data_IF_333640403131
#
_entry.id   IF_333640403131
#
_cell.length_a   1.000
_cell.length_b   1.000
_cell.length_c   1.000
_cell.angle_alpha   90.00
_cell.angle_beta   90.00
_cell.angle_gamma   90.00
#
_symmetry.space_group_name_H-M   'P 1'
#
loop_
_entity.id
_entity.type
_entity.pdbx_description
1 polymer ?
#
# COMPACT_ATOMS: atom_id res chain seq x y z
N UNK A 1 8.52 13.89 12.80
CA UNK A 1 7.30 12.26 11.72
C UNK A 1 7.56 11.13 12.34
N UNK A 2 6.82 10.81 12.10
CA UNK A 2 6.17 9.45 12.79
C UNK A 2 7.63 8.72 12.79
N UNK A 3 8.54 8.45 11.50
CA UNK A 3 9.65 7.71 11.56
C UNK A 3 10.78 8.10 12.14
N UNK A 4 11.07 9.54 12.46
CA UNK A 4 11.58 9.77 13.41
C UNK A 4 11.45 9.61 15.05
N UNK A 5 9.95 9.49 15.30
CA UNK A 5 9.60 9.05 16.53
C UNK A 5 10.25 7.63 17.04
N UNK A 6 9.82 6.68 16.43
CA UNK A 6 9.63 5.50 15.88
C UNK A 6 11.75 4.96 16.31
N UNK A 7 12.48 5.85 15.13
CA UNK A 7 13.81 5.86 15.66
C UNK A 7 14.24 6.20 16.74
N UNK A 8 13.33 7.06 17.61
CA UNK A 8 14.18 7.19 18.74
C UNK A 8 13.82 6.52 19.44
N UNK A 9 12.80 5.36 19.46
CA UNK A 9 12.22 4.52 20.41
C UNK A 9 13.07 3.02 19.76
N UNK A 10 14.03 3.40 18.85
CA UNK A 10 14.98 1.92 18.86
C UNK A 10 14.59 1.32 17.71
N UNK A 11 13.33 1.65 16.88
CA UNK A 11 13.23 0.87 15.91
C UNK A 11 13.68 1.06 14.31
N UNK A 12 14.11 0.18 13.67
CA UNK A 12 14.82 0.12 12.39
C UNK A 12 13.11 0.47 11.59
N UNK A 13 13.27 1.90 10.89
CA UNK A 13 11.57 2.26 10.21
C UNK A 13 12.39 2.20 8.59
N UNK A 14 11.36 1.78 7.51
CA UNK A 14 11.59 1.78 5.93
C UNK A 14 10.28 2.00 5.85
N UNK A 15 10.07 3.44 5.18
CA UNK A 15 8.86 3.93 4.72
C UNK A 15 8.68 3.75 3.04
N UNK A 16 9.17 2.77 2.57
CA UNK A 16 9.17 2.95 0.78
C UNK A 16 7.82 3.40 0.37
N UNK A 17 8.50 4.18 -0.87
CA UNK A 17 7.37 4.56 -1.89
C UNK A 17 6.79 3.15 -2.72
N UNK A 18 5.15 3.10 -2.76
CA UNK A 18 5.15 2.10 -3.66
C UNK A 18 4.82 2.09 -5.48
N UNK A 19 5.45 1.48 -6.37
CA UNK A 19 5.63 1.60 -7.83
C UNK A 19 4.69 2.51 -8.12
N UNK A 20 4.88 3.52 -8.67
CA UNK A 20 4.42 4.74 -9.20
C UNK A 20 3.89 5.88 -8.32
N UNK A 21 4.08 6.09 -7.10
CA UNK A 21 3.88 6.69 -6.20
C UNK A 21 4.77 7.53 -5.73
N UNK A 22 4.63 8.72 -5.38
CA UNK A 22 5.40 9.47 -4.45
C UNK A 22 6.78 9.95 -5.67
N UNK A 23 8.12 9.38 -5.34
CA UNK A 23 9.24 9.56 -6.08
C UNK A 23 9.95 8.99 -7.13
N UNK A 24 8.65 7.69 -6.92
CA UNK A 24 9.09 6.36 -7.96
C UNK A 24 7.40 6.88 -9.07
N UNK A 25 7.19 8.06 -8.85
CA UNK A 25 6.02 8.27 -9.92
C UNK A 25 6.60 8.01 -11.77
N UNK A 26 7.40 7.89 -11.69
CA UNK A 26 7.83 7.71 -13.14
C UNK A 26 7.61 6.54 -13.93
N UNK A 27 7.10 5.45 -13.21
CA UNK A 27 6.77 4.09 -13.34
C UNK A 27 5.83 3.70 -13.43
N UNK A 28 4.53 4.86 -13.12
CA UNK A 28 3.33 4.63 -13.37
C UNK A 28 2.97 4.68 -14.57
N UNK A 29 2.42 3.26 -14.89
CA UNK A 29 1.55 3.09 -16.18
C UNK A 29 -0.07 1.97 -15.82
N UNK A 30 -0.37 2.03 -16.83
CA UNK A 30 -2.01 0.99 -16.86
C UNK A 30 -1.96 -0.34 -16.39
N UNK A 31 -0.50 -1.36 -15.83
CA UNK A 31 -0.77 -2.41 -15.12
C UNK A 31 0.34 -2.18 -14.11
N UNK A 32 0.12 -0.90 -13.31
CA UNK A 32 0.41 -0.99 -11.92
C UNK A 32 -1.05 -0.78 -10.79
N UNK A 33 -1.19 -1.99 -10.16
CA UNK A 33 -1.85 -1.88 -9.00
C UNK A 33 -1.98 -2.94 -7.64
N UNK A 34 -3.02 -3.00 -7.17
CA UNK A 34 -2.72 -3.55 -5.93
C UNK A 34 -1.81 -4.50 -6.07
N UNK A 35 -1.88 -6.07 -6.71
CA UNK A 35 -0.69 -7.15 -6.73
C UNK A 35 0.52 -6.28 -6.97
N UNK A 36 1.25 -5.31 -7.91
CA UNK A 36 2.18 -4.62 -8.15
C UNK A 36 2.38 -3.91 -6.91
N UNK A 37 1.34 -3.38 -6.41
CA UNK A 37 2.07 -2.98 -4.82
C UNK A 37 2.31 -3.43 -3.58
N UNK A 38 1.47 -4.83 -3.58
CA UNK A 38 1.61 -5.77 -2.70
C UNK A 38 3.35 -6.74 -2.98
N UNK A 39 3.70 -7.04 -3.96
CA UNK A 39 4.89 -7.05 -4.55
C UNK A 39 5.88 -6.18 -3.82
N UNK A 40 6.09 -5.11 -3.86
CA UNK A 40 6.86 -3.83 -3.35
C UNK A 40 7.07 -4.27 -2.08
N UNK A 41 6.24 -4.02 -1.35
CA UNK A 41 6.10 -4.56 -0.19
C UNK A 41 7.23 -5.89 0.23
N UNK A 42 6.27 -7.01 -0.17
CA UNK A 42 6.73 -8.25 0.28
C UNK A 42 8.01 -8.46 -0.10
N UNK A 43 8.95 -8.16 -1.47
CA UNK A 43 10.22 -8.14 -1.95
C UNK A 43 10.83 -6.94 -0.62
N UNK A 44 10.74 -6.41 -0.56
CA UNK A 44 11.51 -5.72 0.51
C UNK A 44 12.23 -6.58 1.62
N UNK A 45 10.66 -6.47 2.33
CA UNK A 45 10.79 -7.49 3.53
C UNK A 45 11.96 -8.84 2.75
N UNK A 46 11.77 -9.35 2.06
CA UNK A 46 12.51 -10.76 1.66
C UNK A 46 13.81 -10.13 1.16
N UNK A 47 14.35 -9.07 0.91
CA UNK A 47 15.70 -8.94 0.03
C UNK A 47 16.11 -8.29 1.10
N UNK A 48 15.66 -7.40 1.98
CA UNK A 48 16.10 -6.66 3.26
C UNK A 48 16.48 -7.61 4.42
N UNK A 49 16.29 -9.04 3.83
CA UNK A 49 15.83 -9.81 4.78
C UNK A 49 15.12 -9.81 6.53
N UNK A 50 14.67 -8.83 6.45
CA UNK A 50 13.94 -8.24 7.51
C UNK A 50 13.07 -9.66 8.45
N UNK A 51 12.84 -9.57 9.76
CA UNK A 51 12.40 -10.73 10.48
C UNK A 51 11.48 -9.72 11.59
N UNK A 52 10.62 -10.17 12.62
CA UNK A 52 9.77 -9.60 13.49
C UNK A 52 8.78 -8.19 12.89
N UNK A 53 8.58 -8.06 11.65
CA UNK A 53 8.27 -7.14 11.28
C UNK A 53 6.97 -6.59 11.62
N UNK A 54 6.78 -5.17 12.10
CA UNK A 54 5.13 -4.79 12.27
C UNK A 54 5.28 -3.76 11.15
N UNK A 55 4.28 -4.30 10.49
CA UNK A 55 4.01 -4.14 8.89
C UNK A 55 2.66 -2.97 9.08
N UNK A 56 2.86 -1.53 9.07
CA UNK A 56 1.89 -0.62 9.23
C UNK A 56 1.22 -0.76 7.96
N UNK A 57 0.00 -0.06 7.72
CA UNK A 57 -0.47 0.58 6.68
C UNK A 57 -1.94 2.04 7.33
N UNK A 58 -1.24 2.76 6.37
CA UNK A 58 -2.68 4.09 6.72
C UNK A 58 -3.60 3.71 5.04
N UNK A 59 -4.69 4.37 5.60
CA UNK A 59 -5.60 4.30 4.07
C UNK A 59 -5.58 3.18 3.24
N UNK A 60 -5.45 3.43 1.94
CA UNK A 60 -5.17 2.27 1.04
C UNK A 60 -3.93 1.62 1.40
N UNK A 61 -2.93 2.31 2.25
CA UNK A 61 -1.82 1.11 2.75
C UNK A 61 -2.50 -0.17 3.59
N UNK A 62 -3.99 -0.23 3.73
CA UNK A 62 -4.38 -1.60 3.97
C UNK A 62 -4.64 -2.35 3.32
N UNK A 63 -4.97 -2.29 2.09
CA UNK A 63 -5.29 -3.16 1.47
C UNK A 63 -4.07 -4.03 0.94
N UNK A 64 -2.15 -3.11 0.68
CA UNK A 64 -1.33 -3.99 0.36
C UNK A 64 -0.68 -4.56 1.63
N UNK A 65 -0.96 -3.69 2.85
CA UNK A 65 -0.44 -4.32 3.78
C UNK A 65 -1.64 -5.86 4.53
N UNK A 66 -2.89 -6.30 3.86
CA UNK A 66 -3.20 -7.29 3.96
C UNK A 66 -3.02 -8.47 3.45
N UNK A 67 -2.29 -7.62 2.00
CA UNK A 67 -2.18 -9.02 0.38
C UNK A 67 -0.50 -9.35 1.14
N UNK A 68 0.32 -8.58 1.43
CA UNK A 68 1.15 -8.58 1.71
C UNK A 68 1.70 -9.69 2.78
N UNK A 69 0.65 -9.58 3.57
CA UNK A 69 0.60 -10.71 4.80
C UNK A 69 0.53 -11.81 4.12
N UNK A 70 -0.25 -12.19 3.49
CA UNK A 70 -0.59 -13.43 3.08
C UNK A 70 0.91 -13.84 2.20
N UNK A 71 1.46 -13.12 1.78
CA UNK A 71 3.27 -13.78 1.46
C UNK A 71 3.91 -14.42 2.32
N UNK A 72 3.79 -13.57 3.24
CA UNK A 72 4.89 -13.03 4.02
C UNK A 72 4.81 -13.33 5.47
N UNK A 73 3.95 -13.78 5.66
CA UNK A 73 3.38 -13.84 7.26
C UNK A 73 4.44 -14.76 8.47
N UNK A 74 5.13 -15.33 7.89
CA UNK A 74 6.49 -15.74 8.72
C UNK A 74 7.44 -15.06 9.44
N UNK A 75 7.56 -14.08 8.10
CA UNK A 75 8.81 -12.40 8.91
C UNK A 75 7.78 -11.35 9.69
N UNK A 76 6.33 -11.64 9.75
CA UNK A 76 5.67 -10.71 10.43
C UNK A 76 5.50 -10.83 11.97
N UNK A 77 5.37 -9.78 12.87
CA UNK A 77 4.84 -9.94 14.19
C UNK A 77 3.27 -9.29 14.53
N UNK A 78 3.68 -8.37 13.80
CA UNK A 78 2.08 -7.19 13.86
C UNK A 78 1.72 -6.63 12.70
N UNK A 79 0.36 -6.85 12.19
CA UNK A 79 0.16 -5.81 11.14
C UNK A 79 -1.13 -4.64 12.44
N UNK A 80 -0.47 -3.23 11.49
CA UNK A 80 -1.28 -2.06 12.21
C UNK A 80 -2.02 -1.41 11.42
N UNK A 81 -3.18 -1.16 11.39
CA UNK A 81 -3.94 -0.33 10.44
C UNK A 81 -4.30 0.68 10.99
N UNK A 82 -4.17 1.77 10.33
CA UNK A 82 -4.13 3.28 11.14
C UNK A 82 -5.38 4.01 9.65
N UNK A 83 -6.31 4.44 10.21
CA UNK A 83 -7.40 4.88 9.59
C UNK A 83 -7.54 3.97 7.98
N UNK A 84 -7.52 2.65 8.19
CA UNK A 84 -6.96 2.23 6.97
C UNK A 84 -8.02 1.15 6.43
N UNK A 85 -7.73 1.09 4.82
CA UNK A 85 -8.79 -0.18 4.46
C UNK A 85 -8.77 -1.56 5.12
N UNK A 86 -9.30 -2.58 5.88
CA UNK A 86 -9.53 -4.05 6.06
C UNK A 86 -10.37 -4.69 5.14
N UNK A 87 -10.11 -5.07 3.93
CA UNK A 87 -10.69 -6.10 2.62
C UNK A 87 -10.57 -7.53 3.69
N UNK A 88 -11.57 -7.78 2.95
CA UNK A 88 -11.92 -9.48 2.78
C UNK A 88 -11.52 -9.88 1.98
N UNK A 89 -11.07 -11.41 1.31
CA UNK A 89 -10.90 -11.98 0.62
C UNK A 89 -11.45 -11.54 -0.81
N UNK A 90 -11.11 -11.33 -1.81
CA UNK A 90 -11.77 -11.07 -3.11
C UNK A 90 -12.50 -9.77 -3.00
N UNK A 91 -12.23 -8.41 -1.58
CA UNK A 91 -12.55 -7.39 -1.95
C UNK A 91 -11.90 -6.79 -2.46
N UNK A 92 -12.10 -5.44 -3.44
CA UNK A 92 -11.01 -4.26 -3.96
C UNK A 92 -11.63 -3.08 -3.46
N UNK A 93 -10.96 -2.04 -3.44
CA UNK A 93 -10.77 -1.00 -2.61
C UNK A 93 -12.75 -0.24 -3.41
N UNK A 94 -13.02 -0.31 -4.23
CA UNK A 94 -14.11 -0.05 -4.95
C UNK A 94 -15.02 -0.37 -4.20
N UNK A 95 -15.31 -1.99 -3.74
CA UNK A 95 -16.03 -2.10 -2.59
C UNK A 95 -16.18 -1.65 -1.45
N UNK A 96 -15.11 -1.70 -0.84
CA UNK A 96 -14.88 -0.74 0.60
C UNK A 96 -15.54 1.03 0.36
N UNK A 97 -16.07 1.74 -0.85
CA UNK A 97 -15.89 3.00 -1.42
C UNK A 97 -16.94 3.39 -2.27
N UNK A 98 -18.08 3.25 -2.03
CA UNK A 98 -19.22 3.25 -2.70
C UNK A 98 -19.53 4.40 -2.95
N UNK A 99 -18.83 5.64 -3.26
CA UNK A 99 -18.77 6.81 -3.36
C UNK A 99 -17.73 7.26 -4.53
N UNK A 100 -17.09 6.22 -4.98
CA UNK A 100 -15.70 6.66 -5.46
C UNK A 100 -16.11 6.66 -6.95
N UNK A 101 -17.31 5.39 -7.48
CA UNK A 101 -17.31 5.24 -8.74
C UNK A 101 -17.16 6.31 -9.82
N UNK A 102 -17.80 7.82 -9.29
CA UNK A 102 -17.83 8.62 -10.32
C UNK A 102 -16.70 9.23 -10.58
N UNK A 103 -15.57 9.31 -9.44
CA UNK A 103 -14.06 9.59 -9.33
C UNK A 103 -13.42 8.53 -10.46
N UNK A 104 -13.56 7.12 -10.19
CA UNK A 104 -13.10 6.49 -11.06
C UNK A 104 -13.62 6.77 -12.57
N UNK A 105 -14.76 6.72 -13.02
CA UNK A 105 -15.39 7.20 -14.42
C UNK A 105 -14.37 8.26 -15.04
N UNK A 106 -14.52 9.69 -13.97
CA UNK A 106 -14.27 10.54 -15.07
C UNK A 106 -12.44 10.37 -15.28
N UNK A 107 -11.95 9.45 -14.43
CA UNK A 107 -10.38 9.55 -14.62
C UNK A 107 -10.09 8.70 -16.19
N UNK A 108 -11.18 7.20 -15.79
CA UNK A 108 -11.47 6.64 -16.83
C UNK A 108 -11.91 7.03 -18.50
N UNK A 109 -12.70 8.11 -18.48
CA UNK A 109 -12.71 9.38 -19.50
C UNK A 109 -11.85 9.91 -19.85
N UNK A 110 -10.83 10.37 -18.97
CA UNK A 110 -9.91 10.99 -19.76
C UNK A 110 -8.73 9.99 -19.53
N UNK A 111 -9.02 8.87 -19.79
CA UNK A 111 -7.93 7.94 -20.23
C UNK A 111 -6.70 7.41 -19.52
N UNK A 112 -6.58 8.48 -18.41
CA UNK A 112 -5.37 7.93 -17.00
C UNK A 112 -6.46 7.56 -15.72
N UNK A 113 -7.31 6.30 -16.16
CA UNK A 113 -7.49 6.07 -14.37
C UNK A 113 -6.60 5.19 -12.86
N UNK A 114 -5.29 5.05 -13.66
CA UNK A 114 -4.26 5.15 -12.70
C UNK A 114 -3.80 6.39 -11.98
N UNK A 115 -4.43 7.43 -12.37
CA UNK A 115 -3.67 8.96 -12.11
C UNK A 115 -4.70 9.39 -11.06
N UNK A 116 -5.11 8.29 -9.92
CA UNK A 116 -6.24 8.46 -9.01
C UNK A 116 -5.45 9.33 -7.90
N UNK A 117 -4.26 9.04 -7.92
CA UNK A 117 -3.44 10.09 -6.73
C UNK A 117 -3.78 11.65 -6.44
N UNK A 118 -4.05 12.42 -7.77
CA UNK A 118 -4.32 13.51 -7.42
C UNK A 118 -5.76 14.32 -6.84
N UNK A 119 -6.51 13.56 -6.57
CA UNK A 119 -7.72 13.76 -6.27
C UNK A 119 -7.61 13.58 -4.88
N UNK A 120 -6.95 13.17 -4.44
CA UNK A 120 -7.29 12.54 -3.00
C UNK A 120 -6.20 13.50 -2.17
#
# INVERSE_FOLDING_TARGET
TIREALEKEGHRVLAPSLTGMADRHHLINENVGLETHIDDIARLIEWEDLEDVILVGHSYGGMVITGAAACIKDRLSHLVYIDAFLPRAGECAWDLLPWQPEVFETLRLKNKPWIFTKLM
#
